data_IF_056421619379
#
_entry.id   IF_056421619379
#
_cell.length_a   1.000
_cell.length_b   1.000
_cell.length_c   1.000
_cell.angle_alpha   90.00
_cell.angle_beta   90.00
_cell.angle_gamma   90.00
#
_symmetry.space_group_name_H-M   'P 1'
#
loop_
_entity.id
_entity.type
_entity.pdbx_description
1 polymer ?
#
# COMPACT_ATOMS: atom_id res chain seq x y z
N UNK A 1 -16.66 8.75 -6.40
CA UNK A 1 -16.77 7.50 -7.67
C UNK A 1 -17.47 8.09 -8.73
N UNK A 2 -18.76 8.51 -8.08
CA UNK A 2 -19.64 9.26 -9.52
C UNK A 2 -19.02 10.30 -10.41
N UNK A 3 -18.65 11.91 -9.34
CA UNK A 3 -17.65 12.39 -10.15
C UNK A 3 -16.69 12.12 -11.46
N UNK A 4 -16.07 11.17 -11.14
CA UNK A 4 -15.07 10.69 -11.88
C UNK A 4 -15.74 10.22 -12.98
N UNK A 5 -16.93 8.99 -12.88
CA UNK A 5 -17.48 8.63 -13.80
C UNK A 5 -18.22 9.80 -15.04
N UNK A 6 -18.78 10.27 -14.35
CA UNK A 6 -19.00 11.60 -15.19
C UNK A 6 -18.41 12.67 -15.99
N UNK A 7 -17.42 13.14 -14.99
CA UNK A 7 -16.56 14.02 -15.38
C UNK A 7 -15.07 13.35 -16.13
N UNK A 8 -14.52 12.50 -16.12
CA UNK A 8 -13.27 11.57 -16.25
C UNK A 8 -13.30 10.61 -17.05
N UNK A 9 -14.26 9.90 -17.18
CA UNK A 9 -14.86 8.87 -18.01
C UNK A 9 -15.87 9.24 -19.03
N UNK A 10 -16.52 10.12 -19.21
CA UNK A 10 -17.54 10.62 -19.90
C UNK A 10 -19.09 10.07 -20.13
N UNK A 11 -18.63 8.82 -18.90
CA UNK A 11 -19.67 7.88 -18.61
C UNK A 11 -21.35 8.65 -18.48
N UNK A 12 -22.83 8.28 -19.34
CA UNK A 12 -24.10 8.98 -19.21
C UNK A 12 -24.49 7.97 -17.59
N UNK A 13 -25.26 9.46 -17.53
CA UNK A 13 -25.90 8.79 -16.12
C UNK A 13 -26.37 7.23 -15.90
N UNK A 14 -26.98 6.32 -16.56
CA UNK A 14 -26.99 5.18 -16.65
C UNK A 14 -25.68 4.06 -16.31
N UNK A 15 -25.23 4.47 -17.21
CA UNK A 15 -23.65 3.90 -17.20
C UNK A 15 -22.87 3.99 -15.91
N UNK A 16 -22.91 5.47 -15.50
CA UNK A 16 -22.52 6.24 -14.02
C UNK A 16 -22.91 5.28 -12.77
N UNK A 17 -24.03 5.03 -12.81
CA UNK A 17 -25.01 4.37 -11.75
C UNK A 17 -24.15 2.94 -11.73
N UNK A 18 -24.31 1.85 -12.90
CA UNK A 18 -23.70 0.67 -13.26
C UNK A 18 -22.30 0.81 -12.55
N UNK A 19 -21.52 1.57 -12.87
CA UNK A 19 -20.20 1.51 -12.79
C UNK A 19 -19.86 2.05 -10.66
N UNK A 20 -20.74 2.48 -10.41
CA UNK A 20 -20.70 2.71 -9.22
C UNK A 20 -21.33 1.77 -8.25
N UNK A 21 -22.16 1.05 -8.38
CA UNK A 21 -22.51 -0.73 -8.19
C UNK A 21 -21.57 -1.83 -7.93
N UNK A 22 -20.52 -1.70 -9.37
CA UNK A 22 -19.72 -2.35 -9.51
C UNK A 22 -18.27 -2.10 -8.29
N UNK A 23 -18.26 -0.40 -8.21
CA UNK A 23 -17.24 -0.12 -7.40
C UNK A 23 -17.29 -0.88 -5.98
N UNK A 24 -18.75 -0.47 -5.57
CA UNK A 24 -19.24 -0.93 -4.29
C UNK A 24 -18.94 -2.36 -3.82
N UNK A 25 -19.75 -2.97 -5.28
CA UNK A 25 -19.33 -4.46 -5.39
C UNK A 25 -18.10 -4.92 -4.84
N UNK A 26 -17.27 -4.59 -5.75
CA UNK A 26 -15.62 -4.69 -5.67
C UNK A 26 -14.76 -4.22 -4.53
N UNK A 27 -15.36 -3.28 -3.66
CA UNK A 27 -14.99 -2.77 -2.27
C UNK A 27 -15.70 -4.34 -1.22
N UNK A 28 -16.81 -4.66 -1.47
CA UNK A 28 -16.70 -5.48 -0.58
C UNK A 28 -15.88 -6.90 -0.85
N UNK A 29 -15.77 -7.05 -1.99
CA UNK A 29 -14.89 -8.41 -2.06
C UNK A 29 -13.69 -8.31 -1.27
N UNK A 30 -12.80 -6.73 -1.74
CA UNK A 30 -11.55 -6.43 -1.19
C UNK A 30 -11.92 -6.56 0.47
N UNK A 31 -12.90 -6.25 1.14
CA UNK A 31 -12.67 -6.44 2.60
C UNK A 31 -13.07 -7.82 2.98
N UNK A 32 -13.88 -8.49 2.34
CA UNK A 32 -13.93 -10.25 2.59
C UNK A 32 -12.70 -10.46 2.40
N UNK A 33 -11.73 -10.22 1.24
CA UNK A 33 -10.30 -10.84 1.24
C UNK A 33 -9.38 -10.34 2.26
N UNK A 34 -9.63 -9.11 2.66
CA UNK A 34 -8.79 -8.61 3.63
C UNK A 34 -9.13 -9.71 5.08
N UNK A 35 -10.60 -9.60 5.69
CA UNK A 35 -10.77 -10.41 6.61
C UNK A 35 -10.29 -12.08 6.22
N UNK A 36 -10.64 -12.71 5.49
CA UNK A 36 -10.15 -13.74 5.00
C UNK A 36 -8.97 -14.59 5.46
N UNK A 37 -7.78 -13.57 4.74
CA UNK A 37 -6.54 -13.85 4.84
C UNK A 37 -6.36 -13.23 6.26
N UNK A 38 -6.44 -12.57 6.64
CA UNK A 38 -6.16 -12.12 8.56
C UNK A 38 -6.63 -13.17 9.20
N UNK A 39 -7.96 -13.88 9.29
CA UNK A 39 -8.33 -15.15 9.42
C UNK A 39 -7.13 -16.26 9.37
N UNK A 40 -6.03 -16.26 8.80
CA UNK A 40 -5.17 -17.21 8.26
C UNK A 40 -5.66 -18.46 7.06
N UNK A 41 -6.42 -17.55 6.06
CA UNK A 41 -6.98 -18.32 4.81
C UNK A 41 -6.54 -18.01 3.59
N UNK A 42 -4.78 -17.33 4.05
CA UNK A 42 -4.17 -16.87 2.62
C UNK A 42 -4.21 -18.62 1.95
N UNK A 43 -3.76 -19.56 2.18
CA UNK A 43 -3.86 -20.35 1.22
C UNK A 43 -5.00 -20.85 0.17
N UNK A 44 -5.92 -20.51 0.55
CA UNK A 44 -7.37 -20.29 -0.24
C UNK A 44 -6.60 -19.13 -1.88
N UNK A 45 -6.21 -18.67 -1.82
CA UNK A 45 -5.75 -17.61 -2.70
C UNK A 45 -4.36 -17.42 -3.57
N UNK A 46 -4.88 -17.42 -4.78
CA UNK A 46 -3.93 -18.05 -5.55
C UNK A 46 -3.49 -16.43 -5.73
N UNK A 47 -1.98 -16.05 -5.94
CA UNK A 47 -0.64 -14.67 -6.70
C UNK A 47 -0.35 -15.01 -7.80
N UNK A 48 -0.87 -14.26 -8.98
CA UNK A 48 -0.25 -14.15 -10.32
C UNK A 48 0.32 -12.95 -10.41
N UNK A 49 1.70 -13.34 -10.25
CA UNK A 49 3.40 -12.22 -10.11
C UNK A 49 3.43 -11.78 -11.41
N UNK A 50 2.56 -12.11 -12.46
CA UNK A 50 2.94 -11.84 -14.48
C UNK A 50 4.59 -12.51 -14.19
N UNK A 51 5.03 -11.40 -15.71
CA UNK A 51 5.87 -12.09 -16.19
C UNK A 51 7.25 -11.52 -15.73
N UNK A 52 7.26 -10.66 -14.60
CA UNK A 52 8.56 -9.87 -13.74
C UNK A 52 8.91 -10.80 -12.97
N UNK A 53 8.23 -11.55 -12.35
CA UNK A 53 8.39 -12.94 -11.34
C UNK A 53 9.55 -12.77 -10.73
N UNK A 54 10.42 -13.26 -12.23
CA UNK A 54 11.75 -14.14 -11.61
C UNK A 54 12.71 -12.92 -11.39
N UNK A 55 12.31 -11.49 -11.62
CA UNK A 55 13.03 -10.54 -11.59
C UNK A 55 12.93 -9.86 -9.60
N UNK A 56 11.67 -10.20 -9.27
CA UNK A 56 11.24 -9.88 -8.00
C UNK A 56 11.72 -10.82 -7.26
N UNK A 57 11.79 -11.61 -7.43
CA UNK A 57 12.29 -13.48 -6.62
C UNK A 57 14.07 -13.05 -6.56
N UNK A 58 14.90 -12.70 -7.33
CA UNK A 58 16.19 -11.71 -7.36
C UNK A 58 16.56 -11.00 -6.49
N UNK A 59 15.72 -9.60 -6.28
CA UNK A 59 15.40 -8.98 -4.89
C UNK A 59 15.01 -9.48 -3.66
N UNK A 60 13.96 -10.27 -3.54
CA UNK A 60 13.73 -10.95 -2.23
C UNK A 60 14.57 -11.68 -2.10
N UNK A 61 15.64 -12.14 -2.77
CA UNK A 61 16.59 -13.41 -2.19
C UNK A 61 18.39 -12.84 -2.10
N UNK A 62 18.18 -11.02 -2.33
CA UNK A 62 19.27 -10.25 -2.52
C UNK A 62 19.16 -9.89 -0.30
N UNK A 63 20.56 -9.72 -0.46
CA UNK A 63 20.99 -9.14 1.40
C UNK A 63 20.63 -7.80 1.51
N UNK A 64 20.46 -7.30 0.47
CA UNK A 64 20.44 -5.40 0.37
C UNK A 64 19.12 -5.07 0.73
N UNK A 65 19.07 -3.57 1.39
CA UNK A 65 17.62 -3.12 1.95
C UNK A 65 17.17 -2.37 0.50
N UNK A 66 16.02 -2.67 0.60
CA UNK A 66 15.28 -2.36 -0.39
C UNK A 66 13.51 -1.06 0.09
N UNK A 67 13.90 0.11 -1.16
CA UNK A 67 12.82 0.75 -1.38
C UNK A 67 11.48 0.03 -1.94
N UNK A 68 10.20 -0.10 -1.44
CA UNK A 68 9.41 -0.91 -2.28
C UNK A 68 8.13 0.63 -1.80
N UNK A 69 7.53 1.32 -3.26
CA UNK A 69 7.00 1.87 -3.45
C UNK A 69 5.50 1.93 -4.17
N UNK A 70 4.50 1.81 -3.40
CA UNK A 70 2.93 0.78 -3.51
C UNK A 70 2.35 2.11 -4.14
N UNK A 71 1.03 1.74 -4.44
CA UNK A 71 -0.05 2.78 -4.36
C UNK A 71 -1.42 2.05 -3.66
N UNK A 72 -2.26 3.01 -3.28
CA UNK A 72 -3.65 2.56 -2.61
C UNK A 72 -4.15 2.18 -4.25
N UNK A 73 -4.15 0.55 -4.85
CA UNK A 73 -4.53 -0.11 -6.20
C UNK A 73 -4.86 -1.38 -5.72
N UNK A 74 -6.22 -1.57 -5.91
CA UNK A 74 -6.77 -3.25 -5.64
C UNK A 74 -6.57 -3.04 -3.87
N UNK A 75 -6.48 -4.57 -3.85
CA UNK A 75 -6.12 -5.16 -2.46
C UNK A 75 -4.63 -5.21 -1.96
N UNK A 76 -3.89 -4.90 -1.79
CA UNK A 76 -2.23 -4.52 -2.16
C UNK A 76 -1.86 -4.97 -0.49
N UNK A 77 -2.88 -5.32 0.68
CA UNK A 77 -2.59 -5.71 1.68
C UNK A 77 -2.51 -7.07 1.88
N UNK A 78 -3.30 -7.96 1.59
CA UNK A 78 -3.31 -9.56 1.34
C UNK A 78 -2.05 -9.95 0.40
N UNK A 79 -1.41 -9.00 0.05
CA UNK A 79 -0.04 -9.58 -0.61
C UNK A 79 1.06 -9.89 0.70
N UNK A 80 0.40 -8.98 1.88
CA UNK A 80 1.31 -8.94 3.45
C UNK A 80 2.13 -10.73 3.73
N UNK A 81 1.42 -11.97 3.51
CA UNK A 81 1.67 -13.18 3.98
C UNK A 81 3.01 -13.95 3.05
N UNK A 82 2.31 -13.09 1.36
CA UNK A 82 3.66 -13.68 0.65
C UNK A 82 5.21 -12.99 1.09
N UNK A 83 5.28 -12.32 1.59
CA UNK A 83 6.48 -11.76 2.57
C UNK A 83 7.29 -12.27 3.50
N UNK A 84 6.43 -13.23 4.60
CA UNK A 84 6.67 -13.63 5.40
C UNK A 84 7.42 -15.19 4.87
N UNK A 85 6.74 -15.91 3.77
CA UNK A 85 7.62 -16.91 3.14
C UNK A 85 9.14 -16.34 3.07
N UNK A 86 9.74 -15.43 3.02
CA UNK A 86 10.78 -15.16 2.55
C UNK A 86 11.74 -14.46 3.80
N UNK A 87 11.07 -14.58 4.61
CA UNK A 87 11.55 -14.12 6.04
C UNK A 87 11.97 -12.29 6.35
N UNK A 88 11.75 -12.05 5.28
CA UNK A 88 11.99 -10.25 5.39
C UNK A 88 11.31 -9.67 5.84
N UNK A 89 11.98 -8.49 6.61
CA UNK A 89 11.51 -7.86 7.83
C UNK A 89 10.78 -6.46 6.39
N UNK A 90 9.23 -6.24 6.78
CA UNK A 90 8.75 -4.74 6.14
C UNK A 90 8.18 -4.22 6.73
N UNK A 91 9.08 -2.67 6.82
CA UNK A 91 8.72 -1.62 7.33
C UNK A 91 7.79 -0.41 6.23
N UNK A 92 6.38 -0.38 7.25
CA UNK A 92 5.44 0.10 6.34
C UNK A 92 5.84 1.78 6.97
N UNK A 93 6.20 3.13 5.97
CA UNK A 93 6.10 4.50 6.27
C UNK A 93 4.82 4.69 6.54
N UNK A 94 4.23 4.92 7.47
CA UNK A 94 2.68 5.40 7.59
C UNK A 94 2.38 6.99 8.29
N UNK A 95 1.88 7.92 7.92
CA UNK A 95 1.68 9.21 9.03
C UNK A 95 1.33 8.54 10.58
N UNK A 96 1.93 9.18 11.21
CA UNK A 96 1.46 9.08 12.72
C UNK A 96 0.10 9.01 13.02
N UNK A 97 -0.83 10.03 12.29
CA UNK A 97 -2.54 10.34 12.48
C UNK A 97 -3.13 9.00 12.04
N UNK A 98 -3.14 8.55 10.77
CA UNK A 98 -3.47 7.21 10.37
C UNK A 98 -2.79 6.31 11.19
N UNK A 99 -2.01 5.65 11.69
CA UNK A 99 -0.91 5.16 12.72
C UNK A 99 -1.55 4.74 13.64
N UNK A 100 -2.35 5.86 14.35
CA UNK A 100 -3.13 5.78 15.64
C UNK A 100 -4.45 5.16 15.94
N UNK A 101 -5.07 5.73 14.23
CA UNK A 101 -6.21 5.37 14.13
C UNK A 101 -6.71 3.65 13.46
N UNK A 102 -5.48 2.92 13.25
CA UNK A 102 -5.20 1.60 12.94
C UNK A 102 -4.47 0.35 14.25
N UNK A 103 -3.70 1.60 14.83
CA UNK A 103 -2.49 0.66 15.46
C UNK A 103 -3.45 -0.45 16.60
N UNK A 104 -4.37 -0.17 17.28
CA UNK A 104 -4.79 -1.48 18.00
C UNK A 104 -5.43 -2.65 16.84
N UNK A 105 -5.65 -2.19 15.35
CA UNK A 105 -6.07 -3.46 14.70
C UNK A 105 -4.59 -3.88 14.35
N UNK A 106 -3.47 -3.11 14.04
CA UNK A 106 -1.83 -3.89 13.32
C UNK A 106 -1.64 -4.22 14.37
N UNK A 107 -1.77 -3.88 15.88
CA UNK A 107 -1.27 -4.88 16.98
C UNK A 107 -1.45 -6.34 17.18
N UNK A 108 -3.23 -6.51 17.02
CA UNK A 108 -3.25 -7.73 17.14
C UNK A 108 -2.99 -8.29 15.83
N UNK A 109 -3.28 -8.05 14.88
CA UNK A 109 -2.66 -8.80 13.25
C UNK A 109 -1.39 -8.85 13.11
N UNK A 110 -0.32 -8.22 14.27
CA UNK A 110 1.66 -8.66 13.83
C UNK A 110 1.74 -9.29 14.95
N UNK A 111 1.18 -9.87 15.94
CA UNK A 111 1.55 -10.94 16.90
C UNK A 111 2.41 -11.60 15.94
N UNK A 112 3.61 -11.59 15.76
CA UNK A 112 4.79 -12.96 14.79
C UNK A 112 4.50 -12.48 13.53
N UNK A 113 4.12 -11.33 12.65
CA UNK A 113 4.34 -10.87 11.11
C UNK A 113 6.02 -10.38 11.24
N UNK A 114 6.47 -10.21 10.54
CA UNK A 114 6.98 -9.60 9.57
C UNK A 114 7.32 -8.34 9.52
N UNK A 115 6.35 -7.74 9.57
CA UNK A 115 5.99 -6.24 9.23
C UNK A 115 6.25 -5.27 10.23
N UNK A 116 6.48 -4.28 10.36
CA UNK A 116 6.81 -2.79 11.60
C UNK A 116 6.21 -1.86 10.56
N UNK A 117 5.89 -1.09 11.82
CA UNK A 117 5.41 0.44 10.99
C UNK A 117 5.99 1.29 11.81
N UNK A 118 6.72 2.12 10.76
CA UNK A 118 7.43 3.47 10.99
C UNK A 118 6.44 4.91 10.73
N UNK A 119 5.99 5.42 11.99
CA UNK A 119 5.27 6.75 11.98
C UNK A 119 6.45 7.83 11.40
N UNK A 120 5.77 8.42 10.64
CA UNK A 120 5.91 9.61 10.26
C UNK A 120 5.37 10.92 11.12
N UNK A 121 6.11 11.49 11.72
CA UNK A 121 5.65 12.66 12.45
C UNK A 121 6.39 14.08 11.84
N UNK A 122 5.73 15.15 11.06
CA UNK A 122 5.76 16.25 10.83
C UNK A 122 7.34 16.79 11.95
N UNK A 123 6.50 16.91 13.03
CA UNK A 123 7.50 17.83 14.31
C UNK A 123 9.24 17.22 14.53
N UNK A 124 9.41 15.73 14.09
CA UNK A 124 10.79 15.38 13.70
C UNK A 124 11.43 14.28 12.58
N UNK A 125 12.27 14.41 12.63
CA UNK A 125 13.32 13.70 11.21
C UNK A 125 13.70 11.87 12.19
N UNK A 126 13.30 11.68 12.96
CA UNK A 126 13.04 10.45 13.06
C UNK A 126 12.81 9.22 12.64
N UNK A 127 12.06 9.13 11.76
CA UNK A 127 11.90 8.50 11.23
C UNK A 127 12.99 8.32 9.87
N UNK A 128 13.27 9.33 9.57
CA UNK A 128 14.53 9.24 8.22
C UNK A 128 15.25 8.48 8.68
N UNK A 129 15.83 8.63 10.06
CA UNK A 129 17.35 8.10 10.62
C UNK A 129 17.02 6.45 10.63
N UNK A 130 15.70 5.92 11.26
CA UNK A 130 14.99 4.45 11.24
C UNK A 130 14.93 4.11 10.10
N UNK A 131 14.48 4.59 8.54
CA UNK A 131 14.92 4.06 7.50
C UNK A 131 15.81 4.05 6.82
N UNK A 132 17.03 4.77 6.86
CA UNK A 132 18.49 4.52 7.15
C UNK A 132 18.72 2.90 7.60
N UNK A 133 18.49 2.92 9.13
CA UNK A 133 18.96 1.76 9.79
C UNK A 133 18.23 0.60 9.19
N UNK A 134 17.07 0.22 9.11
CA UNK A 134 16.44 -0.55 8.67
C UNK A 134 16.60 -1.09 7.34
N UNK A 135 17.04 0.34 6.12
CA UNK A 135 17.32 -0.20 5.11
C UNK A 135 19.33 -0.72 5.00
N UNK A 136 20.15 -0.31 5.58
CA UNK A 136 21.58 -0.73 6.54
C UNK A 136 21.45 -2.19 6.73
N UNK A 137 20.12 -2.91 7.52
CA UNK A 137 19.89 -4.05 7.82
C UNK A 137 19.62 -5.12 6.92
N UNK A 138 19.35 -4.79 5.50
CA UNK A 138 18.94 -5.20 4.31
C UNK A 138 17.22 -5.60 4.80
N UNK A 139 16.89 -4.63 5.92
CA UNK A 139 14.83 -4.82 5.63
C UNK A 139 14.44 -3.93 4.40
N UNK A 140 13.20 -4.23 4.37
CA UNK A 140 12.63 -3.47 3.66
C UNK A 140 11.65 -2.41 3.65
N UNK A 141 11.66 -1.40 2.95
CA UNK A 141 10.67 -0.32 3.45
C UNK A 141 9.90 0.05 2.66
N UNK A 142 8.67 0.59 2.68
CA UNK A 142 7.55 0.46 2.07
C UNK A 142 6.62 1.80 2.19
N UNK A 143 6.65 2.25 1.15
CA UNK A 143 5.42 3.81 0.65
C UNK A 143 4.55 3.75 -0.41
N UNK A 144 3.36 4.15 0.32
CA UNK A 144 2.41 4.31 -0.48
C UNK A 144 2.88 5.85 -1.40
N UNK A 145 2.99 5.78 -2.10
CA UNK A 145 3.04 7.28 -3.15
C UNK A 145 2.40 7.47 -3.76
N UNK A 146 1.18 7.62 -3.45
CA UNK A 146 -0.13 8.17 -3.96
C UNK A 146 -0.99 9.18 -3.62
N UNK A 147 -0.45 8.98 -2.27
CA UNK A 147 -1.38 10.08 -0.74
C UNK A 147 -0.45 11.28 -0.33
N UNK A 148 -1.00 12.14 0.06
CA UNK A 148 -0.19 13.27 0.78
C UNK A 148 -0.67 13.83 1.77
N UNK A 149 -0.51 14.29 2.87
CA UNK A 149 -0.83 15.49 3.75
C UNK A 149 -0.91 16.48 2.98
N UNK A 150 -1.79 17.63 3.80
CA UNK A 150 -1.62 18.64 3.44
C UNK A 150 -0.04 19.26 4.09
N UNK A 151 0.38 20.53 3.61
CA UNK A 151 1.97 20.78 3.71
C UNK A 151 2.86 19.64 2.89
N UNK A 152 2.92 18.74 2.49
CA UNK A 152 3.74 18.02 1.81
C UNK A 152 4.15 18.44 0.39
N UNK A 153 5.29 18.47 0.87
CA UNK A 153 6.26 18.59 -0.72
C UNK A 153 5.26 17.78 -1.59
N UNK A 154 4.92 18.24 -2.88
CA UNK A 154 5.05 17.22 -4.03
C UNK A 154 5.03 17.99 -5.48
N UNK A 155 5.22 16.76 -6.30
CA UNK A 155 5.19 17.76 -7.62
C UNK A 155 4.03 17.18 -8.56
N UNK A 156 3.84 17.72 -9.45
CA UNK A 156 2.57 17.68 -10.51
C UNK A 156 3.05 17.01 -11.44
N UNK A 157 1.83 15.74 -11.92
CA UNK A 157 2.35 15.05 -13.24
C UNK A 157 0.78 15.22 -13.71
N UNK A 158 0.60 14.63 -15.11
CA UNK A 158 -0.87 14.25 -15.90
C UNK A 158 -1.00 12.58 -15.47
N UNK A 159 -2.43 12.88 -14.78
CA UNK A 159 -2.93 11.32 -14.74
C UNK A 159 -4.22 11.33 -14.75
N UNK A 160 -4.27 10.47 -16.14
CA UNK A 160 -5.86 10.09 -16.00
C UNK A 160 -6.31 11.24 -17.01
N UNK A 161 -5.50 11.80 -17.90
CA UNK A 161 -6.04 12.99 -18.44
C UNK A 161 -6.14 14.47 -17.59
N UNK A 162 -5.71 14.70 -16.28
CA UNK A 162 -5.65 15.74 -15.58
C UNK A 162 -4.46 16.11 -14.92
N UNK A 163 -3.93 17.39 -14.69
CA UNK A 163 -3.08 17.39 -13.47
C UNK A 163 -3.55 16.90 -11.93
N UNK A 164 -2.44 15.79 -11.54
CA UNK A 164 -2.62 15.29 -10.02
C UNK A 164 -1.03 15.49 -9.57
N UNK A 165 -1.18 15.73 -8.12
CA UNK A 165 -0.38 16.34 -7.38
C UNK A 165 0.45 14.64 -6.27
N UNK A 166 1.30 14.62 -6.52
CA UNK A 166 2.25 13.41 -5.79
C UNK A 166 3.12 13.95 -4.59
N UNK A 167 3.47 12.82 -3.79
CA UNK A 167 4.25 13.19 -2.92
C UNK A 167 5.82 13.46 -3.63
N UNK A 168 6.83 14.31 -3.27
CA UNK A 168 7.80 14.60 -4.04
C UNK A 168 9.19 13.38 -2.82
N UNK A 169 8.34 12.99 -2.05
CA UNK A 169 9.60 12.30 -1.16
C UNK A 169 8.50 11.36 -0.46
N UNK A 170 8.52 10.17 -0.82
CA UNK A 170 7.79 9.10 0.23
C UNK A 170 9.03 8.48 1.01
#
# INVERSE_FOLDING_TARGET
VWRYARQRLGYSRFRSVCFLLKNYYRLGQTLIDKVAVGAGMAEQYTFDFGTQYSDFLEVLNGNEGVVMIGAHVGNWEIGAPFFDDYGKKMNIVMFDAEYQKIKELLEKNTNGKNYKVIPVNEDNLTHIFRIRDVLANGEYVCFQGDRYVEGTQTFKETFLGAEASFPAGP
#
